data_IF_297818348817
#
_entry.id   IF_297818348817
#
_cell.length_a   1.000
_cell.length_b   1.000
_cell.length_c   1.000
_cell.angle_alpha   90.00
_cell.angle_beta   90.00
_cell.angle_gamma   90.00
#
_symmetry.space_group_name_H-M   'P 1'
#
loop_
_entity.id
_entity.type
_entity.pdbx_description
1 polymer ?
#
# COMPACT_ATOMS: atom_id res chain seq x y z
N UNK A 1 -13.33 8.51 -0.65
CA UNK A 1 -11.68 8.49 -0.78
C UNK A 1 -11.04 8.99 0.39
N UNK A 2 -11.25 10.27 0.62
CA UNK A 2 -10.46 11.42 1.92
C UNK A 2 -9.92 10.65 2.76
N UNK A 3 -10.98 9.98 3.40
CA UNK A 3 -11.12 8.99 4.87
C UNK A 3 -10.06 7.93 5.08
N UNK A 4 -10.16 7.20 3.99
CA UNK A 4 -9.18 6.28 3.20
C UNK A 4 -8.12 6.20 3.37
N UNK A 5 -7.85 7.80 2.77
CA UNK A 5 -5.98 8.44 2.81
C UNK A 5 -5.67 8.46 3.68
N UNK A 6 -6.47 9.39 4.78
CA UNK A 6 -5.86 9.75 5.86
C UNK A 6 -5.90 8.73 6.82
N UNK A 7 -6.61 7.59 7.03
CA UNK A 7 -6.16 6.35 7.93
C UNK A 7 -4.75 6.10 7.27
N UNK A 8 -4.32 5.85 5.92
CA UNK A 8 -3.18 5.71 5.59
C UNK A 8 -1.99 6.13 5.98
N UNK A 9 -2.21 7.68 5.80
CA UNK A 9 -1.05 8.65 6.39
C UNK A 9 -0.86 8.63 7.60
N UNK A 10 -1.51 8.51 8.66
CA UNK A 10 -1.91 8.82 9.80
C UNK A 10 -1.84 7.55 10.81
N UNK A 11 -2.59 6.32 10.55
CA UNK A 11 -2.82 5.27 11.19
C UNK A 11 -3.69 5.51 12.16
N UNK A 12 -4.41 6.00 12.23
CA UNK A 12 -5.37 7.01 12.68
C UNK A 12 -6.94 6.41 12.52
N UNK A 13 -7.45 5.20 12.90
CA UNK A 13 -8.38 4.44 12.60
C UNK A 13 -9.76 5.32 12.71
N UNK A 14 -9.59 6.63 13.67
CA UNK A 14 -11.13 7.94 13.79
C UNK A 14 -11.48 7.82 12.58
N UNK A 15 -10.67 8.10 11.31
CA UNK A 15 -11.28 8.38 10.10
C UNK A 15 -12.14 7.07 9.42
N UNK A 16 -12.25 6.15 10.20
CA UNK A 16 -13.55 5.46 9.74
C UNK A 16 -14.70 5.63 9.74
N UNK A 17 -14.94 6.81 10.62
CA UNK A 17 -16.44 7.44 10.95
C UNK A 17 -16.85 8.58 10.24
N UNK A 18 -17.58 8.22 9.42
CA UNK A 18 -18.65 9.81 8.83
C UNK A 18 -19.24 10.49 10.11
N UNK A 19 -18.89 11.66 10.02
CA UNK A 19 -19.78 12.28 11.00
C UNK A 19 -19.60 12.45 12.60
N UNK A 20 -20.93 12.56 13.54
CA UNK A 20 -20.11 13.20 15.03
C UNK A 20 -20.26 11.56 16.17
N UNK A 21 -20.43 10.42 15.18
CA UNK A 21 -20.18 9.16 15.96
C UNK A 21 -19.01 8.87 16.68
N UNK A 22 -18.67 8.73 17.92
CA UNK A 22 -17.30 8.32 18.54
C UNK A 22 -17.69 6.72 18.74
N UNK A 23 -16.82 5.80 18.31
CA UNK A 23 -16.46 4.65 18.79
C UNK A 23 -15.09 4.72 19.32
N UNK A 24 -15.26 4.37 21.16
CA UNK A 24 -14.26 4.53 21.98
C UNK A 24 -13.52 3.17 22.15
N UNK A 25 -14.05 2.17 20.92
CA UNK A 25 -13.58 0.35 21.56
C UNK A 25 -12.75 0.60 19.84
N UNK A 26 -11.16 0.63 20.37
CA UNK A 26 -10.01 0.49 19.32
C UNK A 26 -10.35 -0.69 18.63
N UNK A 27 -10.21 -2.11 19.21
CA UNK A 27 -10.64 -3.39 18.61
C UNK A 27 -11.91 -3.25 17.61
N UNK A 28 -13.00 -3.02 18.17
CA UNK A 28 -13.91 -3.11 17.42
C UNK A 28 -13.42 -1.83 16.01
N UNK A 29 -13.18 -1.04 16.09
CA UNK A 29 -12.34 -0.03 14.88
C UNK A 29 -11.18 -1.05 14.07
N UNK A 30 -10.82 -1.74 14.67
CA UNK A 30 -9.16 -2.74 13.87
C UNK A 30 -10.00 -3.82 13.20
N UNK A 31 -11.09 -4.25 13.96
CA UNK A 31 -11.79 -5.58 12.98
C UNK A 31 -12.45 -4.74 12.05
N UNK A 32 -13.21 -4.00 12.12
CA UNK A 32 -14.09 -3.02 11.19
C UNK A 32 -12.74 -2.65 10.09
N UNK A 33 -11.41 -2.07 9.99
CA UNK A 33 -10.56 -1.81 9.13
C UNK A 33 -10.21 -2.58 8.54
N UNK A 34 -9.87 -3.99 9.63
CA UNK A 34 -9.44 -5.63 8.48
C UNK A 34 -10.67 -5.94 7.93
N UNK A 35 -11.72 -5.85 7.92
CA UNK A 35 -12.73 -6.29 6.63
C UNK A 35 -13.11 -5.42 5.77
N UNK A 36 -12.81 -4.34 5.77
CA UNK A 36 -12.69 -3.09 4.20
C UNK A 36 -11.47 -3.36 3.56
N UNK A 37 -10.00 -3.68 4.31
CA UNK A 37 -8.71 -3.63 3.39
C UNK A 37 -8.73 -5.14 3.11
N UNK A 38 -9.31 -6.31 3.98
CA UNK A 38 -9.51 -7.12 3.00
C UNK A 38 -10.42 -7.42 1.93
N UNK A 39 -11.76 -6.62 2.07
CA UNK A 39 -12.84 -6.78 0.53
C UNK A 39 -11.90 -5.81 -0.64
N UNK A 40 -11.46 -4.64 -0.21
CA UNK A 40 -9.78 -4.03 -1.07
C UNK A 40 -8.88 -4.96 -1.57
N UNK A 41 -8.32 -5.89 -0.93
CA UNK A 41 -7.36 -6.60 -1.55
C UNK A 41 -7.91 -7.38 -2.19
N UNK A 42 -9.29 -7.92 -1.74
CA UNK A 42 -10.15 -9.48 -2.97
C UNK A 42 -10.14 -8.60 -4.11
N UNK A 43 -10.86 -7.18 -4.17
CA UNK A 43 -10.55 -6.45 -5.49
C UNK A 43 -9.78 -5.92 -6.03
N UNK A 44 -8.96 -5.10 -5.76
CA UNK A 44 -7.83 -4.63 -6.58
C UNK A 44 -6.37 -5.82 -6.26
N UNK A 45 -6.41 -6.22 -5.45
CA UNK A 45 -5.43 -7.46 -5.20
C UNK A 45 -4.17 -6.34 -4.33
N UNK A 46 -2.65 -6.94 -4.73
CA UNK A 46 -1.46 -6.24 -4.34
C UNK A 46 -1.06 -5.73 -5.23
N UNK A 47 -0.45 -4.23 -5.01
CA UNK A 47 0.21 -3.70 -6.03
C UNK A 47 1.72 -4.42 -6.17
N UNK A 48 1.60 -4.27 -7.93
CA UNK A 48 2.86 -5.38 -8.22
C UNK A 48 4.50 -4.63 -7.30
N UNK A 49 4.68 -3.42 -6.96
CA UNK A 49 5.85 -3.03 -6.01
C UNK A 49 5.87 -3.56 -4.68
N UNK A 50 4.40 -3.88 -3.95
CA UNK A 50 4.40 -4.51 -2.93
C UNK A 50 4.59 -6.22 -3.29
N UNK A 51 4.43 -6.61 -4.44
CA UNK A 51 4.69 -7.93 -4.39
C UNK A 51 6.13 -8.33 -4.69
N UNK A 52 6.68 -7.20 -5.40
CA UNK A 52 8.76 -7.52 -5.50
C UNK A 52 9.04 -6.92 -4.33
N UNK A 53 8.61 -6.34 -2.83
CA UNK A 53 9.09 -6.03 -1.56
C UNK A 53 8.93 -7.44 -0.56
N UNK A 54 7.78 -8.09 -0.94
CA UNK A 54 6.86 -9.67 -0.25
C UNK A 54 8.71 -10.61 -0.68
N UNK A 55 8.52 -10.62 -2.37
CA UNK A 55 9.49 -11.48 -3.18
C UNK A 55 11.06 -11.44 -2.29
N UNK A 56 11.44 -9.38 -2.32
CA UNK A 56 12.48 -9.69 -1.52
C UNK A 56 13.09 -10.08 0.03
N UNK A 57 11.52 -9.91 0.78
CA UNK A 57 12.03 -10.25 2.15
C UNK A 57 11.42 -11.73 2.20
N UNK A 58 10.84 -12.60 1.50
CA UNK A 58 11.39 -13.89 1.27
C UNK A 58 12.44 -14.23 1.19
N UNK A 59 13.31 -13.79 0.36
CA UNK A 59 14.75 -14.47 -0.16
C UNK A 59 15.56 -14.06 1.23
N UNK A 60 15.40 -12.84 1.85
CA UNK A 60 15.97 -12.32 2.92
C UNK A 60 15.82 -13.48 3.98
N UNK A 61 14.48 -13.73 4.31
CA UNK A 61 14.57 -14.81 5.41
C UNK A 61 14.89 -16.21 5.10
N UNK A 62 14.61 -16.58 4.05
CA UNK A 62 15.81 -17.66 3.35
C UNK A 62 17.27 -18.21 3.86
N UNK A 63 18.12 -16.73 3.11
CA UNK A 63 19.25 -16.67 3.49
C UNK A 63 19.45 -16.39 4.96
N UNK A 64 18.94 -16.01 5.47
CA UNK A 64 19.23 -15.75 7.33
C UNK A 64 18.67 -16.85 7.78
N UNK A 65 17.66 -18.15 7.64
CA UNK A 65 17.58 -18.87 7.93
C UNK A 65 18.43 -19.93 7.80
N UNK A 66 19.14 -20.26 6.35
CA UNK A 66 20.34 -20.99 5.93
C UNK A 66 21.74 -20.63 6.44
N UNK A 67 21.78 -19.32 6.62
CA UNK A 67 23.32 -18.77 7.37
C UNK A 67 23.48 -18.90 8.96
N UNK A 68 22.36 -19.27 9.49
CA UNK A 68 21.92 -20.26 10.49
C UNK A 68 21.93 -21.29 11.21
N UNK A 69 21.76 -22.45 9.93
CA UNK A 69 22.05 -23.02 9.85
C UNK A 69 23.83 -23.99 9.05
N UNK A 70 23.95 -23.09 8.56
CA UNK A 70 25.35 -23.53 7.73
C UNK A 70 26.38 -22.71 8.00
N UNK A 71 26.59 -21.83 8.88
CA UNK A 71 27.29 -20.70 8.74
C UNK A 71 28.24 -19.96 8.17
N UNK A 72 27.60 -20.20 6.49
CA UNK A 72 28.80 -19.91 5.50
C UNK A 72 28.57 -18.62 5.22
N UNK A 73 29.53 -17.96 5.25
CA UNK A 73 29.88 -16.68 5.07
C UNK A 73 29.37 -16.17 3.41
N UNK A 74 29.38 -16.58 2.25
CA UNK A 74 28.93 -16.01 1.20
C UNK A 74 27.68 -15.80 1.43
N UNK A 75 26.61 -16.27 2.10
CA UNK A 75 25.58 -16.04 2.59
C UNK A 75 25.26 -14.43 3.18
N UNK A 76 26.16 -14.08 3.84
CA UNK A 76 26.10 -12.44 4.09
C UNK A 76 26.04 -11.49 3.07
N UNK A 77 26.98 -12.12 2.04
CA UNK A 77 27.03 -11.52 0.75
C UNK A 77 25.67 -11.27 0.23
N UNK A 78 24.44 -12.06 0.10
CA UNK A 78 23.04 -12.46 -0.47
C UNK A 78 22.03 -11.31 0.27
N UNK A 79 22.73 -11.65 1.55
CA UNK A 79 21.71 -11.13 2.42
C UNK A 79 21.80 -9.44 2.88
N UNK A 80 23.06 -8.90 2.08
CA UNK A 80 23.57 -7.46 2.08
C UNK A 80 22.93 -6.89 0.84
N UNK A 81 22.93 -7.92 -0.05
CA UNK A 81 22.19 -7.48 -1.40
C UNK A 81 20.88 -7.08 -1.51
N UNK A 82 20.04 -8.35 -0.87
CA UNK A 82 18.46 -8.38 -0.47
C UNK A 82 18.05 -7.62 0.50
N UNK A 83 18.97 -6.30 1.14
CA UNK A 83 18.74 -5.44 2.37
C UNK A 83 18.98 -4.12 1.74
N UNK A 84 20.42 -4.13 0.86
CA UNK A 84 19.65 -2.92 -0.12
C UNK A 84 18.56 -3.04 -1.01
N UNK A 85 18.29 -4.06 -1.39
CA UNK A 85 17.79 -4.08 -2.67
C UNK A 85 16.39 -3.44 -1.67
N UNK A 86 16.05 -4.06 -0.88
CA UNK A 86 14.60 -3.75 -0.13
C UNK A 86 14.29 -2.04 0.47
N UNK A 87 15.76 -1.61 0.86
CA UNK A 87 15.95 -0.46 1.38
C UNK A 87 15.99 0.55 -0.29
N UNK A 88 16.49 0.35 -1.23
CA UNK A 88 15.97 1.17 -2.46
C UNK A 88 14.57 0.79 -2.78
N UNK A 89 13.83 -0.59 -2.68
CA UNK A 89 12.51 0.06 -2.97
C UNK A 89 11.45 1.07 -1.94
N UNK A 90 12.10 0.85 -0.75
CA UNK A 90 11.33 2.04 0.66
C UNK A 90 11.87 3.38 0.17
N UNK A 91 12.89 3.51 -0.72
CA UNK A 91 13.17 5.17 -0.82
C UNK A 91 12.85 5.41 -2.31
N UNK A 92 12.15 4.52 -3.23
CA UNK A 92 11.51 4.73 -4.48
C UNK A 92 10.17 4.95 -3.76
N UNK A 93 9.63 4.30 -3.22
CA UNK A 93 8.48 3.98 -2.77
C UNK A 93 7.99 5.65 -2.00
N UNK A 94 8.87 6.09 -1.27
CA UNK A 94 8.67 7.17 -0.50
C UNK A 94 9.06 8.32 -1.44
N UNK A 95 9.06 8.56 -2.55
CA UNK A 95 9.45 9.23 -3.89
C UNK A 95 8.55 9.14 -4.40
N UNK A 96 7.50 8.27 -4.82
CA UNK A 96 6.15 8.09 -5.37
C UNK A 96 5.44 9.26 -5.39
N UNK A 97 4.79 9.77 -6.05
CA UNK A 97 3.88 10.85 -6.62
C UNK A 97 3.13 10.86 -5.56
N UNK A 98 2.83 11.83 -4.78
CA UNK A 98 2.00 12.25 -3.94
C UNK A 98 0.27 11.62 -4.39
N UNK A 99 -0.46 11.40 -3.75
CA UNK A 99 -1.88 11.10 -3.65
C UNK A 99 -2.37 12.29 -4.58
N UNK A 100 -2.11 13.39 -4.28
CA UNK A 100 -2.28 14.70 -5.27
C UNK A 100 -1.81 14.76 -6.65
N UNK A 101 -0.63 14.11 -6.58
CA UNK A 101 0.11 13.74 -8.26
C UNK A 101 -1.20 12.74 -8.99
N UNK A 102 -1.10 11.85 -8.16
CA UNK A 102 -1.91 10.48 -8.97
C UNK A 102 -3.29 11.66 -9.06
N UNK A 103 -3.97 12.12 -8.20
CA UNK A 103 -5.52 12.82 -8.45
C UNK A 103 -5.45 13.52 -10.10
N UNK A 104 -4.39 14.63 -10.05
CA UNK A 104 -4.07 15.42 -10.81
C UNK A 104 -3.82 15.01 -12.38
N UNK A 105 -3.21 13.64 -12.45
CA UNK A 105 -3.04 12.56 -13.46
C UNK A 105 -3.54 12.28 -14.13
N UNK A 106 -4.92 12.00 -12.71
CA UNK A 106 -6.25 11.21 -13.32
C UNK A 106 -7.17 12.53 -13.96
N UNK A 107 -7.24 13.31 -13.36
CA UNK A 107 -7.94 14.31 -13.50
C UNK A 107 -7.94 14.98 -15.20
N UNK A 108 -6.46 15.14 -15.60
CA UNK A 108 -6.02 14.94 -16.90
C UNK A 108 -6.59 14.10 -17.83
N UNK A 109 -6.19 13.03 -17.44
CA UNK A 109 -6.34 11.85 -18.46
C UNK A 109 -7.58 11.47 -18.73
N UNK A 110 -8.72 11.95 -17.35
CA UNK A 110 -10.18 11.51 -17.77
C UNK A 110 -11.35 12.38 -18.51
N UNK A 111 -10.69 13.68 -18.47
CA UNK A 111 -10.93 15.19 -18.55
C UNK A 111 -11.95 15.81 -17.73
N UNK A 112 -12.14 14.64 -16.54
CA UNK A 112 -13.02 15.67 -15.55
C UNK A 112 -12.35 15.66 -14.11
N UNK A 113 -13.34 16.37 -13.54
CA UNK A 113 -12.60 17.11 -12.12
C UNK A 113 -13.13 16.23 -10.61
N UNK A 114 -12.04 15.44 -10.12
CA UNK A 114 -12.26 14.73 -8.78
C UNK A 114 -12.88 14.70 -7.62
N UNK A 115 -13.67 14.76 -7.01
CA UNK A 115 -14.32 15.27 -5.92
C UNK A 115 -13.71 14.58 -4.75
N UNK A 116 -12.58 14.67 -4.28
CA UNK A 116 -12.09 13.27 -3.25
C UNK A 116 -13.14 13.16 -2.19
N UNK A 117 -14.38 13.92 -1.43
CA UNK A 117 -15.32 13.83 -1.27
C UNK A 117 -16.07 12.86 -1.13
N UNK A 118 -16.20 12.66 -2.98
CA UNK A 118 -17.47 12.18 -3.02
C UNK A 118 -17.27 10.93 -3.61
N UNK A 119 -16.06 10.51 -4.17
CA UNK A 119 -15.41 10.16 -5.30
C UNK A 119 -15.46 8.49 -3.84
N UNK A 120 -15.79 7.24 -4.07
CA UNK A 120 -15.54 5.78 -3.23
C UNK A 120 -14.18 5.77 -3.90
N UNK A 121 -13.71 4.78 -2.73
CA UNK A 121 -12.56 3.84 -3.12
C UNK A 121 -12.50 3.34 -4.45
N UNK A 122 -13.72 2.59 -4.11
CA UNK A 122 -13.64 1.42 -5.73
C UNK A 122 -13.70 2.45 -6.94
N UNK A 123 -14.39 3.59 -7.22
CA UNK A 123 -14.39 4.51 -8.16
C UNK A 123 -13.15 4.55 -8.64
N UNK A 124 -12.53 5.52 -7.58
CA UNK A 124 -10.85 5.72 -7.90
C UNK A 124 -9.83 4.82 -8.21
N UNK A 125 -10.65 3.31 -7.72
CA UNK A 125 -9.03 2.39 -8.11
C UNK A 125 -9.74 2.11 -9.19
N UNK A 126 -10.65 2.09 -9.79
CA UNK A 126 -11.17 1.43 -10.92
C UNK A 126 -10.79 2.68 -12.24
N UNK A 127 -10.48 3.78 -12.12
CA UNK A 127 -10.59 4.75 -12.62
C UNK A 127 -8.72 4.89 -12.88
N UNK A 128 -7.51 4.35 -11.99
CA UNK A 128 -6.19 4.02 -12.13
C UNK A 128 -6.45 2.61 -13.17
N UNK A 129 -7.26 2.02 -12.84
CA UNK A 129 -7.10 0.61 -13.87
C UNK A 129 -7.29 0.63 -15.37
N UNK A 130 -8.54 1.44 -15.33
CA UNK A 130 -8.70 2.26 -16.41
C UNK A 130 -7.68 2.69 -17.89
N UNK A 131 -6.59 2.99 -16.74
CA UNK A 131 -5.88 4.37 -17.69
C UNK A 131 -4.91 2.87 -18.10
N UNK A 132 -4.24 2.01 -17.00
CA UNK A 132 -3.26 0.73 -16.98
C UNK A 132 -3.56 0.26 -18.43
N UNK A 133 -4.48 -0.03 -18.94
CA UNK A 133 -5.20 -1.01 -19.81
C UNK A 133 -5.49 -0.50 -21.09
N UNK A 134 -5.31 0.84 -21.41
CA UNK A 134 -5.45 1.85 -21.87
C UNK A 134 -4.10 2.77 -22.98
N UNK A 135 -3.02 2.21 -22.48
CA UNK A 135 -1.50 2.74 -22.41
C UNK A 135 -0.72 1.49 -22.93
#
# INVERSE_FOLDING_TARGET
MYNWKQIHDTNDLKWLFVGKAKCENTKELEEIWSNIYDEYLKEFGLSEEYKEILKIKRRLAMYQADYIEKEDRILLNYINIEQNALESMYDTTKKGSSFRDSLVHLEKMQGIKINTKEITVADYYNYLRSIKNNG
#
